data_IF_558572824273
#
_entry.id   IF_558572824273
#
_cell.length_a   1.000
_cell.length_b   1.000
_cell.length_c   1.000
_cell.angle_alpha   90.00
_cell.angle_beta   90.00
_cell.angle_gamma   90.00
#
_symmetry.space_group_name_H-M   'P 1'
#
loop_
_entity.id
_entity.type
_entity.pdbx_description
1 polymer ?
#
# COMPACT_ATOMS: atom_id res chain seq x y z
N UNK A 1 2.08 -3.21 29.36
CA UNK A 1 3.78 -2.98 29.04
C UNK A 1 4.70 -3.89 28.34
N UNK A 2 4.98 -4.63 29.34
CA UNK A 2 6.13 -5.94 28.70
C UNK A 2 5.44 -6.72 27.11
N UNK A 3 4.03 -7.25 27.47
CA UNK A 3 3.94 -7.99 26.36
C UNK A 3 3.21 -7.24 24.72
N UNK A 4 3.16 -6.01 25.46
CA UNK A 4 2.84 -5.16 23.99
C UNK A 4 4.60 -4.80 23.10
N UNK A 5 5.09 -4.79 23.89
CA UNK A 5 6.32 -4.69 23.13
C UNK A 5 6.95 -5.81 22.75
N UNK A 6 6.84 -6.93 23.17
CA UNK A 6 6.96 -7.86 22.63
C UNK A 6 6.38 -8.50 21.17
N UNK A 7 5.28 -7.85 20.71
CA UNK A 7 4.40 -8.13 19.83
C UNK A 7 4.67 -7.53 19.09
N UNK A 8 4.89 -5.94 19.10
CA UNK A 8 5.54 -5.03 17.99
C UNK A 8 6.91 -5.66 17.37
N UNK A 9 7.80 -6.26 18.13
CA UNK A 9 9.05 -6.48 17.79
C UNK A 9 8.51 -7.69 16.95
N UNK A 10 7.72 -8.80 17.04
CA UNK A 10 7.12 -9.87 16.24
C UNK A 10 6.74 -9.77 15.04
N UNK A 11 6.12 -8.51 14.67
CA UNK A 11 5.27 -7.87 13.41
C UNK A 11 6.83 -7.13 12.97
N UNK A 12 7.64 -6.80 13.15
CA UNK A 12 8.59 -5.63 13.08
C UNK A 12 9.64 -6.98 12.26
N UNK A 13 10.30 -8.16 13.15
CA UNK A 13 11.20 -9.07 12.79
C UNK A 13 10.39 -9.79 11.72
N UNK A 14 8.99 -10.17 11.27
CA UNK A 14 8.66 -10.51 9.88
C UNK A 14 9.27 -10.12 8.56
N UNK A 15 8.88 -8.92 9.19
CA UNK A 15 9.21 -7.54 7.70
C UNK A 15 10.84 -7.47 7.40
N UNK A 16 11.25 -7.75 8.57
CA UNK A 16 13.08 -7.55 8.69
C UNK A 16 13.83 -8.60 8.37
N UNK A 17 13.26 -9.91 8.25
CA UNK A 17 14.14 -11.15 8.00
C UNK A 17 14.05 -11.79 6.14
N UNK A 18 13.79 -10.42 5.55
CA UNK A 18 14.23 -10.61 4.48
C UNK A 18 15.60 -9.76 3.98
N UNK A 19 15.99 -9.26 5.11
CA UNK A 19 17.36 -8.71 4.83
C UNK A 19 18.30 -9.01 6.43
N UNK A 20 19.60 -9.13 5.91
CA UNK A 20 21.16 -9.08 6.25
C UNK A 20 21.58 -7.61 6.98
N UNK A 21 21.35 -7.44 7.80
CA UNK A 21 21.81 -5.87 8.03
C UNK A 21 22.31 -5.31 9.53
N UNK A 22 23.29 -4.56 9.28
CA UNK A 22 23.84 -4.10 10.91
C UNK A 22 22.79 -3.76 12.08
N UNK A 23 23.57 -4.36 12.69
CA UNK A 23 21.79 -4.14 14.25
C UNK A 23 21.62 -2.89 14.12
N UNK A 24 22.81 -2.15 14.66
CA UNK A 24 22.53 -0.66 14.72
C UNK A 24 21.11 0.21 13.66
N UNK A 25 21.37 -0.66 12.16
CA UNK A 25 20.71 0.27 11.49
C UNK A 25 19.34 -0.65 11.90
N UNK A 26 19.26 -1.62 12.04
CA UNK A 26 17.74 -2.38 11.95
C UNK A 26 16.95 -1.79 13.96
N UNK A 27 18.16 -1.71 14.78
CA UNK A 27 17.49 -0.83 16.05
C UNK A 27 16.93 0.22 15.70
N UNK A 28 17.68 0.92 15.00
CA UNK A 28 17.16 2.40 14.67
C UNK A 28 15.88 2.76 13.83
N UNK A 29 15.57 1.80 13.26
CA UNK A 29 14.62 1.74 12.55
C UNK A 29 13.11 1.34 13.24
N UNK A 30 13.55 0.07 13.98
CA UNK A 30 12.58 -0.04 15.12
C UNK A 30 12.34 0.76 16.15
N UNK A 31 13.10 1.49 16.77
CA UNK A 31 12.64 2.81 17.16
C UNK A 31 12.44 3.76 16.47
N UNK A 32 12.05 4.38 15.63
CA UNK A 32 11.30 4.74 14.76
C UNK A 32 10.16 4.44 14.84
N UNK A 33 10.08 3.26 14.34
CA UNK A 33 8.19 2.67 14.31
C UNK A 33 7.87 2.80 15.44
N UNK A 34 8.82 2.21 16.65
CA UNK A 34 8.21 2.24 17.95
C UNK A 34 7.71 3.81 18.45
N UNK A 35 8.22 4.71 17.83
CA UNK A 35 8.39 5.92 18.24
C UNK A 35 6.74 6.92 17.79
N UNK A 36 6.93 6.35 16.18
CA UNK A 36 5.60 6.38 15.59
C UNK A 36 4.18 6.09 16.19
N UNK A 37 4.14 4.82 16.74
CA UNK A 37 3.41 4.19 17.57
C UNK A 37 3.23 4.81 19.07
N UNK A 38 4.18 5.12 19.89
CA UNK A 38 4.32 5.86 21.02
C UNK A 38 3.31 7.02 20.79
N UNK A 39 4.42 8.14 19.84
CA UNK A 39 4.37 9.61 19.74
C UNK A 39 3.21 10.20 18.91
N UNK A 40 2.51 9.20 18.04
CA UNK A 40 1.80 8.95 16.73
C UNK A 40 2.16 10.77 16.00
N UNK A 41 3.18 11.04 16.03
CA UNK A 41 4.21 11.71 15.19
C UNK A 41 4.79 11.69 13.96
N UNK A 42 3.99 11.66 12.93
CA UNK A 42 4.34 11.53 11.74
C UNK A 42 5.87 11.72 11.34
N UNK A 43 5.50 13.20 11.29
CA UNK A 43 6.51 14.06 10.91
C UNK A 43 8.00 14.13 11.78
N UNK A 44 7.77 14.00 13.13
CA UNK A 44 9.02 13.37 14.09
C UNK A 44 9.76 12.10 13.99
N UNK A 45 8.89 11.38 13.81
CA UNK A 45 9.23 9.69 12.82
C UNK A 45 10.11 10.30 11.63
N UNK A 46 9.19 10.51 10.61
CA UNK A 46 10.04 11.05 9.53
C UNK A 46 11.48 12.19 9.07
N UNK A 47 11.51 12.98 10.17
CA UNK A 47 12.62 13.61 10.70
C UNK A 47 13.98 13.23 11.31
N UNK A 48 13.32 11.69 11.93
CA UNK A 48 14.42 10.98 12.24
C UNK A 48 15.23 10.33 11.24
N UNK A 49 14.35 9.46 10.49
CA UNK A 49 14.58 8.70 9.19
C UNK A 49 15.07 9.84 8.21
N UNK A 50 14.71 11.09 8.28
CA UNK A 50 15.65 11.74 7.06
C UNK A 50 17.32 11.88 8.00
N UNK A 51 17.34 12.26 9.44
CA UNK A 51 18.52 12.44 10.01
C UNK A 51 19.36 11.14 9.96
N UNK A 52 19.23 9.76 10.03
CA UNK A 52 19.80 8.54 9.25
C UNK A 52 20.34 8.34 7.90
N UNK A 53 19.22 9.33 6.64
CA UNK A 53 19.56 9.24 5.75
C UNK A 53 20.81 9.61 5.26
N UNK A 54 20.51 11.23 6.20
CA UNK A 54 22.28 12.44 5.54
C UNK A 54 23.42 11.54 6.50
N UNK A 55 23.53 10.59 7.17
CA UNK A 55 24.72 9.93 7.32
C UNK A 55 25.33 9.10 6.89
N UNK A 56 26.68 9.36 6.25
CA UNK A 56 27.54 8.80 4.70
C UNK A 56 27.34 7.47 5.10
N UNK A 57 27.72 6.78 6.36
CA UNK A 57 27.66 5.17 6.83
C UNK A 57 26.84 4.05 6.47
N UNK A 58 25.24 5.38 6.36
CA UNK A 58 24.13 4.21 5.55
C UNK A 58 23.92 4.95 4.58
N UNK A 59 24.30 5.28 3.63
CA UNK A 59 24.19 5.55 2.14
C UNK A 59 24.06 4.50 1.66
N UNK A 60 23.28 4.37 0.20
CA UNK A 60 23.27 2.86 -0.57
C UNK A 60 22.68 1.55 -0.16
N UNK A 61 21.88 2.21 1.38
CA UNK A 61 21.26 0.73 1.80
C UNK A 61 19.77 0.45 1.48
N UNK A 62 19.25 -0.56 0.60
CA UNK A 62 17.69 -0.89 0.15
C UNK A 62 16.75 -0.57 1.01
N UNK A 63 17.34 -1.18 1.59
CA UNK A 63 15.59 -1.61 3.17
C UNK A 63 15.96 -0.01 3.62
N UNK A 64 16.65 0.93 3.64
CA UNK A 64 16.21 2.92 4.17
C UNK A 64 15.61 3.09 2.86
N UNK A 65 15.88 2.71 1.82
CA UNK A 65 14.60 3.26 0.85
C UNK A 65 13.68 2.79 1.01
N UNK A 66 13.38 1.42 1.02
CA UNK A 66 12.18 1.10 1.34
C UNK A 66 11.36 1.78 2.85
N UNK A 67 11.80 2.29 3.74
CA UNK A 67 11.15 2.71 4.69
C UNK A 67 11.32 4.13 4.29
N UNK A 68 11.96 4.72 3.93
CA UNK A 68 11.92 6.55 3.29
C UNK A 68 10.94 6.47 1.96
N UNK A 69 10.58 5.69 1.57
CA UNK A 69 9.17 5.57 0.91
C UNK A 69 8.24 5.43 1.62
N UNK A 70 8.06 3.87 2.03
CA UNK A 70 6.52 4.19 2.93
C UNK A 70 6.82 5.31 3.85
N UNK A 71 7.42 5.42 5.05
CA UNK A 71 7.29 6.88 5.68
C UNK A 71 6.59 8.35 4.62
N UNK A 72 7.32 8.35 3.79
CA UNK A 72 6.98 9.86 2.70
C UNK A 72 5.13 9.74 2.62
N UNK A 73 5.26 8.22 2.00
CA UNK A 73 3.75 7.74 2.12
C UNK A 73 2.45 8.53 3.01
N UNK A 74 3.31 7.45 4.14
CA UNK A 74 2.58 7.73 5.23
C UNK A 74 1.98 9.36 5.19
N UNK A 75 2.88 10.65 5.24
CA UNK A 75 2.61 11.90 5.16
C UNK A 75 2.22 12.56 3.66
N UNK A 76 1.39 12.04 2.84
CA UNK A 76 1.22 12.16 1.57
C UNK A 76 2.07 12.97 0.67
N UNK A 77 3.63 12.59 0.92
CA UNK A 77 4.28 12.98 -0.12
C UNK A 77 4.73 11.95 -0.77
N UNK A 78 3.79 11.73 -2.05
CA UNK A 78 4.07 10.57 -2.70
C UNK A 78 5.18 10.68 -3.77
N UNK A 79 5.09 11.69 -4.55
CA UNK A 79 6.42 12.06 -5.44
C UNK A 79 7.17 11.50 -4.73
N UNK A 80 7.88 12.33 -3.33
CA UNK A 80 9.11 11.81 -2.60
C UNK A 80 9.23 10.23 -2.48
N UNK A 81 8.21 9.14 -2.00
CA UNK A 81 8.01 8.42 -2.01
C UNK A 81 8.25 7.38 -2.87
N UNK A 82 7.54 7.65 -4.31
CA UNK A 82 8.10 6.96 -5.35
C UNK A 82 9.93 7.29 -5.92
N UNK A 83 10.19 8.29 -5.74
CA UNK A 83 11.49 8.47 -5.89
C UNK A 83 12.57 8.05 -5.11
N UNK A 84 12.45 7.81 -3.92
CA UNK A 84 13.11 6.77 -2.74
C UNK A 84 13.00 5.46 -3.60
N UNK A 85 11.92 4.54 -3.71
CA UNK A 85 11.53 3.48 -4.60
C UNK A 85 12.58 3.35 -5.62
N UNK A 86 12.38 4.50 -6.87
CA UNK A 86 13.36 4.44 -7.72
C UNK A 86 14.93 4.26 -7.85
N UNK A 87 15.23 4.80 -6.48
CA UNK A 87 17.07 4.83 -5.75
C UNK A 87 17.03 3.24 -5.29
N UNK A 88 16.08 2.49 -5.34
CA UNK A 88 16.50 0.82 -5.02
C UNK A 88 16.87 0.33 -6.39
N UNK A 89 16.42 0.33 -7.54
CA UNK A 89 16.16 -0.19 -9.01
C UNK A 89 17.80 0.66 -9.32
N UNK A 90 17.93 1.85 -9.40
CA UNK A 90 19.12 2.53 -9.70
C UNK A 90 20.40 1.74 -8.54
N UNK A 91 20.29 1.14 -7.56
CA UNK A 91 21.41 0.58 -6.37
C UNK A 91 21.45 -1.24 -7.27
N UNK A 92 20.05 -1.40 -7.94
CA UNK A 92 19.96 -3.22 -8.07
C UNK A 92 20.93 -2.97 -10.02
N UNK A 93 20.04 -1.80 -10.25
CA UNK A 93 21.17 -2.40 -11.80
C UNK A 93 22.54 -1.96 -11.86
N UNK A 94 22.97 -1.37 -10.55
CA UNK A 94 24.48 -0.66 -10.85
C UNK A 94 24.96 -1.85 -10.11
N UNK A 95 24.40 -2.43 -8.99
CA UNK A 95 25.33 -4.18 -8.36
C UNK A 95 25.10 -4.82 -9.31
N UNK A 96 24.25 -5.26 -10.38
CA UNK A 96 24.17 -6.26 -11.54
C UNK A 96 25.32 -6.55 -12.59
N UNK A 97 26.08 -5.19 -12.94
CA UNK A 97 26.82 -4.73 -13.78
C UNK A 97 26.17 -5.33 -15.41
N UNK A 98 25.00 -4.90 -15.24
CA UNK A 98 24.39 -5.15 -16.46
C UNK A 98 23.44 -3.57 -16.75
N UNK A 99 24.54 -3.52 -17.63
CA UNK A 99 24.42 -1.94 -18.72
C UNK A 99 23.09 -2.41 -19.46
N UNK A 100 22.40 -3.49 -19.71
CA UNK A 100 21.47 -3.63 -20.12
C UNK A 100 19.96 -2.30 -19.38
N UNK A 101 20.37 -1.02 -20.36
CA UNK A 101 19.55 -0.55 -20.25
C UNK A 101 18.03 -0.83 -21.11
N UNK A 102 16.91 -0.74 -20.89
CA UNK A 102 15.85 -1.47 -21.33
C UNK A 102 16.18 -1.63 -22.72
N UNK A 103 15.81 -2.48 -23.86
CA UNK A 103 16.49 -3.12 -24.63
C UNK A 103 16.33 -1.34 -26.06
N UNK A 104 17.39 -0.58 -26.00
CA UNK A 104 17.41 0.75 -26.92
C UNK A 104 16.85 -0.02 -28.45
N UNK A 105 15.64 0.27 -28.45
CA UNK A 105 15.24 -0.17 -29.92
C UNK A 105 13.89 -1.42 -29.71
N UNK A 106 13.14 -1.43 -28.48
CA UNK A 106 11.87 -2.65 -28.07
C UNK A 106 11.14 -1.41 -29.25
N UNK A 107 10.47 -1.98 -30.27
CA UNK A 107 9.54 -1.88 -30.50
C UNK A 107 7.99 -2.06 -30.27
N UNK A 108 6.98 -1.70 -30.43
CA UNK A 108 6.16 -2.76 -29.54
C UNK A 108 4.89 -1.91 -30.84
N UNK A 109 3.56 -2.59 -31.21
CA UNK A 109 2.39 -2.45 -32.09
C UNK A 109 1.41 -2.34 -30.56
N UNK A 110 0.96 -1.17 -30.63
CA UNK A 110 -0.15 -1.04 -29.92
C UNK A 110 -1.34 -1.67 -30.81
N UNK A 111 -1.40 -1.88 -31.82
CA UNK A 111 -3.01 -2.32 -32.53
C UNK A 111 -2.96 -3.59 -32.53
N UNK A 112 -1.89 -4.33 -31.89
CA UNK A 112 -2.24 -5.90 -31.19
C UNK A 112 -3.43 -6.24 -29.95
N UNK A 113 -3.24 -5.01 -29.22
CA UNK A 113 -3.85 -4.65 -27.87
C UNK A 113 -5.02 -4.25 -27.88
N UNK A 114 -6.24 -4.37 -27.13
CA UNK A 114 -7.46 -3.43 -26.86
C UNK A 114 -7.30 -3.39 -25.75
N UNK A 115 -7.74 -2.07 -25.47
CA UNK A 115 -8.27 -1.24 -23.73
C UNK A 115 -9.33 -1.45 -23.68
N UNK A 116 -9.41 -1.90 -22.11
CA UNK A 116 -10.32 -1.83 -21.76
C UNK A 116 -10.50 -1.62 -20.14
N UNK A 117 -11.81 -0.78 -19.79
CA UNK A 117 -11.73 -0.26 -18.10
C UNK A 117 -11.09 -1.48 -17.26
N UNK A 118 -10.01 -1.06 -16.20
CA UNK A 118 -10.13 -2.15 -15.49
C UNK A 118 -11.03 -2.18 -14.37
N UNK A 119 -11.17 -1.80 -13.99
CA UNK A 119 -12.47 -1.67 -12.70
C UNK A 119 -13.83 -2.93 -13.11
N UNK A 120 -14.50 -1.97 -14.58
CA UNK A 120 -15.51 -2.92 -15.03
C UNK A 120 -15.50 -4.15 -15.39
N UNK A 121 -14.11 -4.42 -16.23
CA UNK A 121 -13.23 -5.84 -16.27
C UNK A 121 -13.51 -6.43 -15.09
N UNK A 122 -12.64 -6.16 -14.14
CA UNK A 122 -12.64 -7.09 -13.11
C UNK A 122 -14.15 -7.29 -12.42
N UNK A 123 -14.88 -6.05 -12.23
CA UNK A 123 -16.46 -6.85 -11.80
C UNK A 123 -16.82 -7.23 -12.47
N UNK A 124 -16.38 -7.69 -13.77
CA UNK A 124 -17.43 -8.91 -14.77
C UNK A 124 -16.65 -10.34 -14.39
N UNK A 125 -15.29 -10.14 -13.90
CA UNK A 125 -14.72 -11.59 -14.04
C UNK A 125 -15.78 -12.14 -12.74
N UNK A 126 -15.59 -10.79 -11.58
CA UNK A 126 -15.64 -11.40 -10.17
C UNK A 126 -16.95 -11.71 -9.78
N UNK A 127 -18.11 -11.55 -10.69
CA UNK A 127 -19.06 -12.18 -10.45
C UNK A 127 -18.93 -14.25 -10.53
N UNK A 128 -17.96 -14.53 -11.64
CA UNK A 128 -17.86 -15.70 -11.08
C UNK A 128 -16.63 -16.44 -10.41
N UNK A 129 -15.97 -15.86 -9.72
CA UNK A 129 -14.72 -15.94 -8.98
C UNK A 129 -15.19 -15.45 -7.58
N UNK A 130 -15.24 -16.09 -7.03
CA UNK A 130 -15.69 -16.15 -5.01
C UNK A 130 -14.39 -15.82 -4.09
N UNK A 131 -12.57 -15.50 -4.76
CA UNK A 131 -11.56 -15.36 -3.93
C UNK A 131 -11.43 -13.90 -5.55
N UNK A 132 -10.83 -13.14 -4.93
CA UNK A 132 -10.25 -12.07 -6.02
C UNK A 132 -9.00 -11.79 -5.25
N UNK A 133 -7.85 -11.80 -5.80
CA UNK A 133 -6.49 -11.34 -4.81
C UNK A 133 -5.95 -10.13 -5.95
N UNK A 134 -5.56 -9.34 -5.21
CA UNK A 134 -4.85 -8.22 -6.09
C UNK A 134 -4.07 -7.49 -4.63
N UNK A 135 -2.55 -7.44 -5.67
CA UNK A 135 -1.68 -6.64 -5.18
C UNK A 135 -1.08 -4.99 -4.82
N UNK A 136 -0.14 -5.04 -3.85
CA UNK A 136 0.14 -3.69 -3.68
C UNK A 136 1.67 -3.47 -3.92
N UNK A 137 2.25 -2.04 -3.85
CA UNK A 137 3.55 -2.11 -3.77
C UNK A 137 2.85 -1.13 -2.00
N UNK A 138 4.04 -1.85 -1.30
CA UNK A 138 3.50 -1.05 0.70
C UNK A 138 3.70 0.46 0.20
N UNK A 139 4.26 1.15 -0.61
CA UNK A 139 4.94 2.68 -0.40
C UNK A 139 4.14 3.43 -1.69
N UNK A 140 2.95 2.82 -2.16
CA UNK A 140 2.02 2.84 -3.31
C UNK A 140 0.43 3.19 -2.60
N UNK A 141 0.55 4.66 -2.06
CA UNK A 141 -1.22 4.58 -2.01
C UNK A 141 -2.39 4.71 -3.29
N UNK A 142 -1.84 5.08 -4.04
CA UNK A 142 -2.42 4.85 -5.71
C UNK A 142 -3.02 3.51 -5.34
N UNK A 143 -1.89 2.07 -5.06
CA UNK A 143 -3.02 1.07 -5.72
C UNK A 143 -4.16 0.60 -4.40
N UNK A 144 -4.06 1.16 -2.77
CA UNK A 144 -4.91 1.15 -1.96
C UNK A 144 -6.39 1.78 -2.58
N UNK A 145 -6.28 3.11 -2.96
CA UNK A 145 -6.97 4.08 -3.82
C UNK A 145 -7.89 3.06 -5.00
N UNK A 146 -7.32 2.67 -5.40
CA UNK A 146 -7.68 1.58 -6.55
C UNK A 146 -8.73 0.33 -6.05
N UNK A 147 -7.84 -0.32 -5.05
CA UNK A 147 -8.95 -1.14 -3.99
C UNK A 147 -9.87 -0.85 -2.89
N UNK A 148 -9.67 0.65 -2.56
CA UNK A 148 -10.81 1.05 -2.13
C UNK A 148 -12.47 1.84 -2.95
N UNK A 149 -12.09 1.66 -4.32
CA UNK A 149 -13.16 1.72 -5.17
C UNK A 149 -13.31 0.52 -5.48
N UNK A 150 -12.61 -0.82 -5.57
CA UNK A 150 -12.96 -2.32 -6.06
C UNK A 150 -13.72 -2.71 -4.93
N UNK A 151 -13.03 -2.88 -3.49
CA UNK A 151 -14.51 -2.92 -2.32
C UNK A 151 -15.42 -2.15 -2.54
N UNK A 152 -15.41 -1.27 -2.43
CA UNK A 152 -17.72 -0.62 -2.86
C UNK A 152 -18.09 -1.29 -3.60
N UNK A 153 -17.45 -1.33 -4.52
CA UNK A 153 -18.23 -2.08 -5.79
C UNK A 153 -18.52 -3.42 -5.67
N UNK A 154 -17.22 -4.15 -5.28
CA UNK A 154 -17.93 -5.83 -4.92
C UNK A 154 -18.46 -6.31 -4.01
N UNK A 155 -18.58 -5.23 -3.53
CA UNK A 155 -19.99 -5.46 -1.95
C UNK A 155 -21.61 -5.72 -3.07
N UNK A 156 -21.22 -5.06 -3.37
CA UNK A 156 -22.78 -5.30 -4.74
C UNK A 156 -23.15 -6.80 -5.26
N UNK A 157 -21.85 -7.46 -5.72
CA UNK A 157 -21.82 -8.64 -6.31
C UNK A 157 -21.29 -10.15 -4.78
N UNK A 158 -21.85 -9.28 -3.91
CA UNK A 158 -22.02 -10.26 -3.02
C UNK A 158 -20.40 -11.20 -1.59
N UNK A 159 -19.34 -10.11 -2.48
CA UNK A 159 -18.84 -10.22 -1.13
C UNK A 159 -18.30 -9.63 -0.07
N UNK A 160 -18.26 -10.82 1.04
CA UNK A 160 -18.64 -10.32 2.30
C UNK A 160 -17.29 -10.68 3.11
N UNK A 161 -15.99 -10.79 2.70
CA UNK A 161 -15.02 -10.54 3.49
C UNK A 161 -13.85 -9.85 2.87
N UNK A 162 -13.40 -9.27 3.53
CA UNK A 162 -12.01 -8.82 3.14
C UNK A 162 -10.70 -8.90 4.11
N UNK A 163 -10.11 -9.74 3.29
CA UNK A 163 -8.73 -9.93 3.85
C UNK A 163 -7.11 -9.28 3.61
N UNK A 164 -6.63 -8.80 4.15
CA UNK A 164 -5.46 -7.66 4.26
C UNK A 164 -4.10 -8.24 4.90
N UNK A 165 -2.88 -8.26 4.33
CA UNK A 165 -1.81 -8.40 4.76
C UNK A 165 -1.26 -7.97 5.61
N UNK A 166 -0.49 -7.96 6.66
CA UNK A 166 0.12 -6.76 7.44
C UNK A 166 -0.74 -6.13 8.66
N UNK A 167 -2.49 -6.80 8.66
CA UNK A 167 -3.05 -6.67 9.77
C UNK A 167 -2.77 -7.60 11.27
N UNK A 168 -2.68 -7.00 12.18
CA UNK A 168 -2.72 -8.08 13.56
C UNK A 168 -3.31 -9.10 13.40
N UNK A 169 -3.45 -10.38 13.73
CA UNK A 169 -3.98 -11.37 14.10
C UNK A 169 -4.84 -11.23 15.22
N UNK A 170 -4.47 -10.43 16.09
CA UNK A 170 -5.45 -10.15 17.05
C UNK A 170 -6.61 -8.90 17.44
N UNK A 171 -6.35 -8.21 16.27
CA UNK A 171 -7.85 -7.40 16.09
C UNK A 171 -8.58 -8.01 15.27
N UNK A 172 -9.98 -8.24 16.22
CA UNK A 172 -11.02 -8.54 15.88
C UNK A 172 -11.55 -7.10 15.49
N UNK A 173 -11.72 -6.64 14.34
CA UNK A 173 -11.92 -5.53 14.02
C UNK A 173 -13.63 -6.34 13.29
N UNK A 174 -14.25 -6.70 14.27
CA UNK A 174 -15.43 -7.26 14.36
C UNK A 174 -16.56 -6.27 14.91
N UNK A 175 -16.67 -5.23 15.37
CA UNK A 175 -16.90 -4.18 16.25
C UNK A 175 -17.21 -2.36 14.85
N UNK A 176 -18.63 -2.60 14.57
CA UNK A 176 -18.94 -1.19 13.94
C UNK A 176 -18.14 0.18 14.80
N UNK A 177 -17.87 -0.41 15.56
CA UNK A 177 -16.98 0.36 16.87
C UNK A 177 -15.41 0.64 16.24
N UNK A 178 -15.16 -0.07 15.64
CA UNK A 178 -13.70 -0.34 15.60
C UNK A 178 -12.89 0.56 14.26
N UNK A 179 -12.10 1.10 14.80
CA UNK A 179 -11.24 2.03 14.18
C UNK A 179 -9.57 1.73 13.83
N UNK A 180 -9.04 2.05 12.51
CA UNK A 180 -7.84 1.68 12.67
C UNK A 180 -6.90 2.29 13.53
N UNK A 181 -5.79 1.74 14.15
CA UNK A 181 -5.33 2.52 15.31
C UNK A 181 -3.59 2.59 14.91
N UNK A 182 -3.08 3.29 15.24
CA UNK A 182 -2.00 3.58 14.88
C UNK A 182 -1.05 2.68 15.78
N UNK A 183 -0.35 1.76 15.09
CA UNK A 183 0.81 0.63 15.84
C UNK A 183 -0.24 -0.34 16.43
N UNK A 184 -1.05 -0.37 16.10
CA UNK A 184 -2.25 -1.80 16.87
C UNK A 184 -3.07 -2.38 15.62
N UNK A 185 -3.52 -1.70 14.94
CA UNK A 185 -4.50 -2.22 13.52
C UNK A 185 -3.57 -3.11 13.01
N UNK A 186 -2.13 -2.59 12.09
CA UNK A 186 -1.37 -2.84 11.61
C UNK A 186 -0.10 -2.43 10.66
N UNK A 187 0.95 -2.56 10.24
CA UNK A 187 1.64 -1.82 10.30
C UNK A 187 1.71 -1.02 8.83
N UNK A 188 1.26 -1.17 7.99
CA UNK A 188 0.97 -0.45 7.15
C UNK A 188 -0.31 0.27 7.14
N UNK A 189 -1.23 -0.22 7.88
CA UNK A 189 -2.44 0.16 8.29
C UNK A 189 -1.88 2.02 8.51
N UNK A 190 -1.11 2.36 9.12
CA UNK A 190 -0.63 3.11 9.91
C UNK A 190 -0.60 4.71 8.66
N UNK A 191 -0.52 4.19 7.44
CA UNK A 191 -0.86 5.14 5.68
C UNK A 191 -2.71 5.60 5.45
N UNK A 192 -3.03 6.87 5.66
CA UNK A 192 -4.48 7.36 6.02
C UNK A 192 -4.97 6.42 4.73
N UNK A 193 -4.81 6.02 3.26
CA UNK A 193 -5.25 5.53 2.43
C UNK A 193 -5.85 4.03 2.73
N UNK A 194 -5.00 3.55 3.58
CA UNK A 194 -4.86 1.91 3.72
C UNK A 194 -6.11 2.54 5.03
N UNK A 195 -6.13 3.27 5.82
CA UNK A 195 -6.61 2.95 6.97
C UNK A 195 -8.40 3.72 6.87
N UNK A 196 -8.47 4.08 5.39
CA UNK A 196 -10.20 4.61 5.01
C UNK A 196 -10.36 3.32 4.45
N UNK A 197 -9.21 2.49 3.65
CA UNK A 197 -9.71 1.44 3.14
C UNK A 197 -10.45 0.34 4.11
N UNK A 198 -10.34 -0.23 5.28
CA UNK A 198 -10.51 -0.60 6.34
C UNK A 198 -11.68 0.31 6.69
N UNK A 199 -11.68 1.27 6.89
CA UNK A 199 -13.09 1.87 7.59
C UNK A 199 -14.22 2.03 6.72
N UNK A 200 -13.96 1.96 5.48
CA UNK A 200 -14.83 1.48 4.63
C UNK A 200 -15.55 0.18 4.36
N UNK A 201 -14.47 -0.88 4.90
CA UNK A 201 -14.65 -2.63 4.76
C UNK A 201 -15.71 -2.26 5.79
N UNK A 202 -15.37 -2.05 7.13
CA UNK A 202 -16.54 -1.96 8.47
C UNK A 202 -17.59 -1.17 7.84
N UNK A 203 -17.83 -0.25 7.43
CA UNK A 203 -19.15 0.57 7.37
C UNK A 203 -19.88 -0.20 6.05
N UNK A 204 -19.38 -1.06 5.02
CA UNK A 204 -20.41 -1.48 4.09
C UNK A 204 -20.18 -3.08 4.92
N UNK A 205 -20.02 -3.07 6.27
CA UNK A 205 -20.36 -4.71 7.12
C UNK A 205 -19.79 -5.66 5.78
N UNK A 206 -18.19 -5.22 5.46
CA UNK A 206 -17.13 -6.82 5.31
C UNK A 206 -16.84 -7.42 6.83
N UNK A 207 -16.35 -8.54 6.29
CA UNK A 207 -15.57 -9.33 7.72
C UNK A 207 -14.32 -9.03 7.45
N UNK A 208 -13.36 -8.42 8.05
CA UNK A 208 -12.46 -7.89 7.89
C UNK A 208 -11.44 -9.48 8.48
N UNK A 209 -10.69 -9.96 7.93
CA UNK A 209 -9.50 -11.37 8.36
C UNK A 209 -8.06 -10.79 7.76
N UNK A 210 -7.43 -10.79 9.55
CA UNK A 210 -6.41 -10.88 9.45
C UNK A 210 -5.55 -12.65 9.03
N UNK A 211 -4.64 -12.27 7.73
CA UNK A 211 -3.83 -13.60 8.05
C UNK A 211 -2.54 -13.84 7.62
N UNK A 212 -2.11 -12.75 8.72
CA UNK A 212 -0.30 -12.75 8.71
C UNK A 212 0.04 -14.50 9.45
N UNK A 213 1.30 -14.44 9.50
CA UNK A 213 1.81 -15.76 10.29
C UNK A 213 1.63 -14.94 11.75
N UNK A 214 1.74 -15.84 12.59
CA UNK A 214 1.79 -16.25 13.90
C UNK A 214 3.28 -17.63 14.33
N UNK A 215 3.65 -18.23 13.83
CA UNK A 215 4.17 -18.98 14.23
C UNK A 215 5.57 -18.19 14.44
N UNK A 216 5.82 -18.61 15.81
CA UNK A 216 7.27 -18.24 16.35
C UNK A 216 8.42 -19.19 16.45
N UNK A 217 8.37 -19.73 15.80
CA UNK A 217 9.20 -20.96 15.00
C UNK A 217 10.47 -20.52 14.63
N UNK A 218 11.58 -21.04 15.08
CA UNK A 218 13.02 -20.39 14.54
C UNK A 218 13.65 -20.34 13.16
N UNK A 219 13.64 -19.11 12.51
CA UNK A 219 14.19 -19.26 11.19
C UNK A 219 15.19 -20.57 11.00
N UNK A 220 14.57 -21.21 9.42
CA UNK A 220 15.86 -21.66 8.75
C UNK A 220 17.03 -21.09 8.15
N UNK A 221 18.20 -21.59 7.86
CA UNK A 221 19.20 -21.05 7.73
C UNK A 221 19.01 -20.84 5.85
N UNK A 222 17.99 -21.36 4.93
CA UNK A 222 17.26 -21.00 3.58
C UNK A 222 16.54 -20.28 3.70
N UNK A 223 16.39 -18.52 3.10
CA UNK A 223 15.67 -17.70 2.88
C UNK A 223 14.47 -17.92 2.21
N UNK A 224 14.82 -18.81 1.28
CA UNK A 224 13.80 -19.55 0.60
C UNK A 224 12.76 -20.37 1.54
N UNK A 225 13.12 -21.37 2.01
CA UNK A 225 12.55 -22.07 3.21
C UNK A 225 11.98 -21.12 4.02
N UNK A 226 12.68 -19.95 4.66
CA UNK A 226 11.58 -19.26 5.11
C UNK A 226 10.77 -18.28 4.85
N UNK A 227 10.69 -17.92 3.41
CA UNK A 227 9.81 -17.30 2.59
C UNK A 227 8.93 -18.19 1.96
N UNK A 228 9.10 -19.31 1.87
CA UNK A 228 7.81 -20.45 1.70
C UNK A 228 7.05 -21.04 3.05
N UNK A 229 7.64 -20.99 3.83
CA UNK A 229 6.64 -21.47 5.27
C UNK A 229 6.05 -20.17 5.56
N UNK A 230 6.00 -18.67 5.00
CA UNK A 230 5.43 -17.56 5.57
C UNK A 230 4.38 -17.75 4.59
N UNK A 231 4.44 -17.61 3.24
CA UNK A 231 3.26 -18.27 1.80
C UNK A 231 2.26 -19.21 2.21
N UNK A 232 2.99 -20.23 2.93
CA UNK A 232 2.17 -21.30 3.40
C UNK A 232 1.18 -21.20 4.56
N UNK A 233 1.71 -20.43 5.54
CA UNK A 233 1.23 -20.58 7.08
C UNK A 233 -0.31 -18.77 6.65
N UNK A 234 0.72 -17.98 5.56
CA UNK A 234 -0.48 -17.31 5.53
C UNK A 234 -1.70 -17.46 4.42
N UNK A 235 -1.61 -18.66 3.54
CA UNK A 235 -2.69 -19.24 2.76
C UNK A 235 -3.11 -20.38 3.83
N UNK A 236 -2.98 -20.77 4.26
CA UNK A 236 -3.56 -21.32 5.95
C UNK A 236 -4.60 -20.22 6.16
N UNK A 237 -3.86 -19.51 7.33
CA UNK A 237 -4.54 -18.59 7.89
C UNK A 237 -6.02 -17.95 6.82
N UNK A 238 -5.61 -18.02 5.79
CA UNK A 238 -6.46 -17.36 4.79
C UNK A 238 -7.85 -17.95 4.89
N UNK A 239 -7.75 -19.42 4.35
CA UNK A 239 -8.41 -20.56 4.03
C UNK A 239 -9.40 -20.75 5.17
N UNK A 240 -8.30 -21.28 6.27
CA UNK A 240 -8.67 -21.36 8.01
C UNK A 240 -9.97 -20.56 8.09
N UNK A 241 -9.85 -19.12 7.75
CA UNK A 241 -10.71 -17.77 8.12
C UNK A 241 -11.28 -17.47 7.61
N UNK A 242 -12.07 -18.20 5.93
CA UNK A 242 -12.52 -17.36 5.15
C UNK A 242 -13.67 -19.07 4.67
N UNK A 243 -12.90 -19.39 3.38
CA UNK A 243 -13.58 -20.50 2.94
C UNK A 243 -13.86 -21.94 3.83
N UNK A 244 -13.34 -22.41 4.72
CA UNK A 244 -13.16 -23.17 5.39
C UNK A 244 -14.41 -23.36 6.55
N UNK A 245 -14.95 -21.74 6.89
CA UNK A 245 -15.94 -21.70 7.80
C UNK A 245 -17.30 -21.66 7.24
N UNK A 246 -16.79 -20.93 5.82
CA UNK A 246 -18.23 -20.30 5.15
C UNK A 246 -17.80 -20.74 3.41
N UNK A 247 -18.22 -22.30 2.77
CA UNK A 247 -17.11 -22.12 1.42
C UNK A 247 -18.24 -21.49 -0.02
N UNK A 248 -19.49 -20.96 0.80
CA UNK A 248 -20.04 -19.36 -0.91
C UNK A 248 -19.27 -18.30 -0.22
N UNK A 249 -18.65 -17.78 0.66
CA UNK A 249 -18.17 -16.76 0.92
C UNK A 249 -17.21 -16.04 0.14
N UNK A 250 -17.62 -14.86 -0.38
CA UNK A 250 -16.71 -13.59 -1.53
C UNK A 250 -15.67 -13.43 -0.59
N UNK A 251 -14.40 -13.33 -0.74
CA UNK A 251 -13.56 -12.37 -0.29
C UNK A 251 -12.65 -11.79 -1.54
N UNK A 252 -12.35 -10.62 -0.70
CA UNK A 252 -11.33 -9.54 -1.84
C UNK A 252 -9.85 -9.94 -0.89
N UNK A 253 -9.06 -10.46 -0.88
CA UNK A 253 -7.49 -10.65 -0.38
C UNK A 253 -6.98 -9.75 -1.23
N UNK A 254 -6.29 -8.44 -0.59
CA UNK A 254 -5.58 -7.42 -0.68
C UNK A 254 -4.05 -8.05 -0.14
N UNK A 255 -2.43 -8.01 -0.50
CA UNK A 255 -1.72 -8.97 -1.06
C UNK A 255 -0.72 -7.64 -1.00
N UNK A 256 0.58 -8.14 -0.47
CA UNK A 256 1.82 -7.26 -0.83
C UNK A 256 2.62 -8.11 -2.03
N UNK A 257 3.11 -6.76 -3.23
CA UNK A 257 3.63 -7.45 -3.89
C UNK A 257 3.52 -8.92 -4.73
N UNK A 258 3.86 -9.56 -4.61
CA UNK A 258 3.87 -11.17 -5.56
C UNK A 258 2.90 -12.35 -4.95
N UNK A 259 2.84 -11.68 -3.94
CA UNK A 259 2.22 -12.98 -2.82
C UNK A 259 0.59 -13.92 -3.52
N UNK A 260 -0.26 -12.77 -4.49
CA UNK A 260 -0.84 -13.35 -5.31
C UNK A 260 -0.56 -14.17 -6.71
N UNK A 261 0.60 -14.41 -7.10
CA UNK A 261 1.82 -15.04 -8.08
C UNK A 261 1.08 -16.34 -7.84
N UNK A 262 0.56 -17.18 -9.41
CA UNK A 262 0.11 -18.26 -9.46
C UNK A 262 1.37 -19.68 -9.47
N UNK A 263 2.29 -18.96 -10.02
CA UNK A 263 3.80 -19.55 -10.11
C UNK A 263 4.72 -19.76 -9.27
N UNK A 264 5.08 -18.60 -9.38
CA UNK A 264 6.53 -18.07 -8.38
C UNK A 264 7.98 -18.31 -9.21
N UNK A 265 8.70 -18.34 -8.75
CA UNK A 265 9.85 -18.48 -8.99
C UNK A 265 11.01 -18.85 -8.50
N UNK A 266 12.54 -20.02 -9.08
CA UNK A 266 13.60 -20.08 -8.22
C UNK A 266 13.43 -20.66 -7.30
N UNK A 267 12.09 -21.75 -7.13
CA UNK A 267 11.68 -21.89 -5.88
C UNK A 267 10.53 -21.56 -4.82
N UNK A 268 10.51 -20.50 -4.99
CA UNK A 268 9.77 -19.56 -4.18
C UNK A 268 8.48 -20.01 -4.66
N UNK A 269 7.21 -20.50 -3.78
CA UNK A 269 6.64 -20.87 -3.77
C UNK A 269 5.06 -19.85 -3.17
N UNK A 270 4.65 -19.31 -4.00
CA UNK A 270 3.79 -17.91 -3.58
C UNK A 270 2.32 -18.54 -2.64
N UNK A 271 1.92 -17.24 -1.82
CA UNK A 271 0.64 -17.77 -1.33
C UNK A 271 -0.26 -18.01 -2.12
N UNK A 272 -0.76 -17.66 -3.47
CA UNK A 272 -2.04 -17.94 -4.48
C UNK A 272 -2.14 -19.50 -4.54
N UNK A 273 -0.83 -19.71 -4.45
CA UNK A 273 -0.26 -21.49 -5.02
C UNK A 273 -0.83 -21.85 -3.91
N UNK A 274 -0.28 -21.86 -3.03
CA UNK A 274 -0.54 -23.02 -1.69
C UNK A 274 -2.16 -22.44 -1.28
N UNK A 275 -2.68 -21.42 -1.19
CA UNK A 275 -4.16 -21.51 -1.10
C UNK A 275 -4.89 -22.23 -2.13
N UNK A 276 -4.63 -21.99 -3.71
CA UNK A 276 -5.28 -22.94 -4.53
C UNK A 276 -5.29 -24.21 -4.50
N UNK A 277 -4.11 -24.82 -3.50
CA UNK A 277 -3.76 -26.54 -3.55
C UNK A 277 -4.66 -26.73 -2.32
N UNK A 278 -4.98 -25.95 -1.21
CA UNK A 278 -5.59 -26.56 0.03
C UNK A 278 -7.16 -25.82 0.05
N UNK A 279 -7.21 -24.97 -0.66
CA UNK A 279 -8.69 -24.79 -0.52
C UNK A 279 -9.59 -25.33 -2.07
N UNK A 280 -8.97 -25.90 -2.86
CA UNK A 280 -9.26 -26.07 -4.54
C UNK A 280 -10.36 -25.00 -5.15
N UNK A 281 -10.08 -23.89 -4.82
CA UNK A 281 -10.60 -22.80 -5.41
C UNK A 281 -9.50 -21.64 -6.32
N UNK A 282 -9.53 -21.44 -7.43
CA UNK A 282 -8.74 -20.97 -8.25
C UNK A 282 -8.96 -19.23 -8.05
N UNK A 283 -8.05 -18.58 -7.34
CA UNK A 283 -8.30 -17.11 -7.06
C UNK A 283 -8.46 -16.52 -8.52
N UNK A 284 -8.76 -15.23 -8.30
CA UNK A 284 -9.00 -14.10 -9.71
C UNK A 284 -7.63 -13.69 -9.19
N UNK A 285 -6.73 -13.42 -9.51
CA UNK A 285 -5.10 -12.93 -9.07
C UNK A 285 -5.19 -11.74 -10.55
N UNK A 286 -5.20 -10.47 -9.75
CA UNK A 286 -4.78 -9.24 -10.63
C UNK A 286 -3.36 -8.18 -9.90
N UNK A 287 -2.63 -8.36 -10.92
CA UNK A 287 -1.10 -6.94 -10.70
C UNK A 287 -1.82 -6.21 -11.60
N UNK A 288 -1.27 -5.15 -10.13
CA UNK A 288 -1.28 -3.92 -10.11
C UNK A 288 -0.04 -3.09 -10.40
N UNK A 289 1.02 -3.80 -9.99
CA UNK A 289 2.88 -3.09 -9.20
C UNK A 289 3.72 -3.12 -9.96
N UNK A 290 3.28 -3.41 -11.63
CA UNK A 290 4.33 -3.15 -13.04
C UNK A 290 4.25 -2.10 -14.11
N UNK A 291 2.97 -1.47 -14.31
CA UNK A 291 2.30 -0.49 -14.90
C UNK A 291 1.83 0.57 -14.58
N UNK A 292 2.90 1.30 -13.90
CA UNK A 292 2.32 2.68 -13.46
C UNK A 292 3.88 3.75 -13.67
N UNK A 293 3.34 5.01 -13.26
CA UNK A 293 4.60 6.21 -13.52
C UNK A 293 5.20 5.94 -12.51
N UNK A 294 6.87 6.15 -12.89
CA UNK A 294 7.90 6.29 -11.90
C UNK A 294 8.09 7.36 -12.03
N UNK A 295 9.02 8.06 -10.77
CA UNK A 295 9.94 9.54 -11.12
C UNK A 295 10.82 9.84 -12.44
N UNK A 296 11.63 8.69 -12.50
CA UNK A 296 12.76 8.65 -13.67
C UNK A 296 11.89 7.45 -14.71
N UNK A 297 11.78 7.45 -15.56
CA UNK A 297 11.13 7.33 -16.45
C UNK A 297 11.99 5.87 -16.97
N UNK A 298 12.88 6.05 -17.09
CA UNK A 298 13.78 4.82 -16.66
C UNK A 298 13.66 3.38 -16.20
N UNK A 299 13.16 3.87 -15.21
CA UNK A 299 12.55 2.43 -13.97
C UNK A 299 11.09 2.29 -14.55
N UNK A 300 9.99 2.88 -15.45
CA UNK A 300 8.93 2.29 -15.54
C UNK A 300 9.24 1.05 -17.15
N UNK A 301 8.06 0.24 -16.60
CA UNK A 301 8.38 -0.79 -17.35
C UNK A 301 8.47 -0.43 -18.86
N UNK A 302 9.13 -0.98 -19.79
CA UNK A 302 9.53 -0.34 -21.33
C UNK A 302 8.41 -0.56 -21.76
N UNK A 303 7.02 -1.74 -21.67
CA UNK A 303 6.42 -1.68 -22.51
C UNK A 303 5.01 -0.10 -22.26
N UNK A 304 4.95 0.39 -20.33
CA UNK A 304 3.98 1.36 -20.02
C UNK A 304 4.62 2.41 -21.19
N UNK A 305 5.59 2.80 -20.94
CA UNK A 305 5.97 3.74 -21.99
C UNK A 305 4.89 4.27 -23.18
N UNK A 306 4.75 3.23 -23.97
CA UNK A 306 3.84 2.86 -25.28
C UNK A 306 2.19 2.91 -24.86
N UNK A 307 1.93 2.80 -23.81
CA UNK A 307 0.54 2.56 -23.78
C UNK A 307 -0.12 3.77 -22.22
N UNK A 308 0.57 4.12 -21.86
CA UNK A 308 0.62 5.41 -20.70
C UNK A 308 -0.43 6.23 -21.17
N UNK A 309 0.05 7.07 -22.91
CA UNK A 309 -0.34 7.83 -23.07
C UNK A 309 -1.61 7.36 -23.90
N UNK A 310 -2.08 6.56 -23.92
CA UNK A 310 -3.61 6.11 -24.52
C UNK A 310 -4.62 5.89 -23.73
N UNK A 311 -3.98 6.55 -22.05
CA UNK A 311 -5.36 5.77 -20.91
C UNK A 311 -5.45 7.57 -20.04
N UNK A 312 -6.59 7.45 -19.70
CA UNK A 312 -7.28 8.28 -18.67
C UNK A 312 -7.34 7.61 -18.01
N UNK A 313 -7.75 6.30 -17.85
CA UNK A 313 -8.31 5.67 -16.36
C UNK A 313 -7.52 4.41 -16.12
N UNK A 314 -7.47 3.88 -14.85
CA UNK A 314 -6.95 2.02 -14.89
C UNK A 314 -7.63 1.22 -16.14
N UNK A 315 -6.69 0.72 -16.86
CA UNK A 315 -7.31 0.11 -17.90
C UNK A 315 -6.28 -1.33 -17.93
N UNK A 316 -7.22 -2.35 -18.10
CA UNK A 316 -6.70 -4.12 -18.69
C UNK A 316 -6.17 -3.82 -19.47
N UNK A 317 -5.56 -4.33 -20.68
CA UNK A 317 -5.07 -4.35 -21.82
C UNK A 317 -5.32 -5.99 -22.25
N UNK A 318 -6.05 -6.24 -23.68
CA UNK A 318 -6.28 -7.52 -23.71
C UNK A 318 -6.13 -7.82 -25.40
N UNK A 319 -5.03 -8.68 -25.53
CA UNK A 319 -4.63 -9.32 -26.85
C UNK A 319 -5.26 -9.83 -27.48
N UNK A 320 -4.90 -9.20 -28.94
CA UNK A 320 -6.06 -9.48 -29.75
C UNK A 320 -6.03 -10.86 -30.12
N UNK A 321 -4.95 -11.52 -30.10
CA UNK A 321 -4.88 -12.83 -31.19
C UNK A 321 -5.27 -13.94 -29.81
N UNK A 322 -4.97 -13.96 -28.62
CA UNK A 322 -5.19 -14.84 -27.66
C UNK A 322 -6.27 -14.62 -26.92
N UNK A 323 -7.39 -13.34 -26.97
CA UNK A 323 -8.02 -12.79 -26.04
C UNK A 323 -7.53 -12.45 -24.36
N UNK A 324 -6.13 -12.73 -24.14
CA UNK A 324 -5.76 -13.12 -22.56
C UNK A 324 -5.26 -11.81 -22.10
N UNK A 325 -5.34 -11.51 -20.97
CA UNK A 325 -4.73 -10.01 -20.49
C UNK A 325 -3.42 -10.15 -21.04
N UNK A 326 -2.61 -9.17 -21.48
CA UNK A 326 -2.04 -8.91 -21.32
C UNK A 326 -0.77 -7.96 -20.92
N UNK A 327 -0.49 -9.40 -19.46
CA UNK A 327 0.41 -9.02 -18.74
C UNK A 327 1.56 -9.24 -19.03
N UNK A 328 2.11 -8.66 -20.02
CA UNK A 328 3.46 -8.99 -20.44
C UNK A 328 4.83 -9.43 -19.69
N UNK A 329 4.65 -9.24 -18.54
CA UNK A 329 5.55 -9.69 -17.70
C UNK A 329 5.32 -10.93 -17.39
N UNK A 330 4.81 -11.70 -16.96
CA UNK A 330 5.01 -13.28 -16.60
C UNK A 330 3.42 -14.09 -17.03
N UNK A 331 3.17 -14.42 -18.25
CA UNK A 331 2.03 -15.19 -19.20
C UNK A 331 1.59 -16.79 -17.49
N UNK A 332 0.21 -16.17 -17.32
CA UNK A 332 -0.03 -17.44 -16.44
C UNK A 332 0.61 -17.32 -14.54
N UNK A 333 1.21 -15.99 -14.56
CA UNK A 333 1.02 -15.80 -13.24
C UNK A 333 -0.03 -14.96 -12.60
N UNK A 334 -0.36 -13.89 -13.62
CA UNK A 334 -1.58 -13.32 -13.17
C UNK A 334 -2.41 -13.18 -14.27
N UNK A 335 -3.62 -13.19 -13.87
CA UNK A 335 -5.27 -13.81 -14.93
C UNK A 335 -5.73 -12.00 -15.94
N UNK A 336 -5.05 -10.81 -14.69
CA UNK A 336 -5.49 -9.46 -15.19
C UNK A 336 -3.77 -8.61 -14.80
N UNK A 337 -3.29 -7.98 -15.53
CA UNK A 337 -2.66 -6.90 -14.97
C UNK A 337 -3.25 -5.25 -15.18
N UNK A 338 -3.04 -4.19 -14.46
CA UNK A 338 -3.07 -3.25 -14.46
C UNK A 338 -2.47 -2.43 -14.96
N UNK A 339 -2.90 -1.42 -15.41
CA UNK A 339 -1.93 0.16 -16.20
C UNK A 339 -2.67 0.99 -15.35
N UNK A 340 -1.82 1.46 -14.48
CA UNK A 340 -2.29 3.36 -14.15
C UNK A 340 -1.96 4.19 -15.05
N UNK A 341 -2.84 5.28 -15.37
CA UNK A 341 -2.68 6.36 -15.94
C UNK A 341 -1.39 7.07 -15.72
N UNK A 342 -0.73 8.22 -16.08
CA UNK A 342 0.27 9.11 -15.53
C UNK A 342 -0.73 9.99 -14.16
N UNK A 343 -0.18 10.30 -13.02
CA UNK A 343 -0.29 10.96 -12.22
C UNK A 343 -0.48 13.03 -12.49
N UNK A 344 -1.71 12.97 -12.39
CA UNK A 344 -2.32 14.34 -12.69
C UNK A 344 -2.62 15.15 -10.99
N UNK A 345 -2.24 15.97 -10.83
CA UNK A 345 -2.33 16.95 -9.25
C UNK A 345 -3.19 18.01 -9.33
N UNK A 346 -4.36 18.24 -8.48
CA UNK A 346 -5.50 18.94 -8.38
C UNK A 346 -5.18 19.88 -6.77
N UNK A 347 -4.75 21.12 -6.83
CA UNK A 347 -4.81 21.45 -5.63
C UNK A 347 -3.32 20.81 -4.45
N UNK A 348 -2.32 20.46 -5.36
CA UNK A 348 -1.39 20.02 -4.30
C UNK A 348 -1.82 18.77 -4.50
N UNK A 349 -2.90 17.64 -4.67
CA UNK A 349 -3.06 16.40 -3.96
C UNK A 349 -3.06 15.60 -5.84
N UNK A 350 -2.55 14.32 -5.94
CA UNK A 350 -2.92 13.57 -7.30
C UNK A 350 -4.13 13.37 -7.21
N UNK A 351 -4.87 13.18 -8.48
CA UNK A 351 -6.32 13.17 -8.87
C UNK A 351 -6.80 11.67 -8.40
N UNK A 352 -6.10 10.63 -8.27
CA UNK A 352 -6.47 9.18 -7.97
C UNK A 352 -6.91 8.96 -6.19
N UNK A 353 -6.89 10.32 -5.65
CA UNK A 353 -7.20 10.40 -4.09
C UNK A 353 -8.87 10.62 -3.92
N UNK A 354 -9.49 11.33 -5.23
CA UNK A 354 -10.81 11.63 -5.07
C UNK A 354 -11.45 10.38 -5.43
N UNK A 355 -11.40 9.25 -4.58
CA UNK A 355 -11.78 8.13 -4.89
C UNK A 355 -13.55 8.61 -5.13
N UNK A 356 -14.15 8.08 -6.12
CA UNK A 356 -15.41 8.17 -6.81
C UNK A 356 -16.36 9.30 -6.16
N UNK A 357 -15.18 10.87 -6.36
CA UNK A 357 -16.05 11.62 -5.62
C UNK A 357 -16.56 11.96 -4.79
N UNK A 358 -15.86 11.23 -3.60
CA UNK A 358 -16.76 11.08 -2.39
C UNK A 358 -15.82 12.52 -1.44
N UNK A 359 -14.98 13.36 -1.91
CA UNK A 359 -14.42 13.90 -1.01
C UNK A 359 -14.54 15.41 -1.51
N UNK A 360 -14.07 15.87 -0.58
CA UNK A 360 -14.24 17.27 -0.10
C UNK A 360 -12.68 17.80 0.31
N UNK A 361 -12.41 19.36 -0.45
CA UNK A 361 -11.00 19.76 -0.22
C UNK A 361 -11.38 20.79 1.23
N UNK A 362 -10.58 20.58 1.76
CA UNK A 362 -10.25 21.18 2.99
C UNK A 362 -8.74 21.83 3.32
N UNK A 363 -9.03 23.74 3.54
CA UNK A 363 -7.79 24.17 3.06
C UNK A 363 -7.33 24.33 4.50
N UNK A 364 -6.07 24.58 4.75
CA UNK A 364 -5.34 25.23 6.38
C UNK A 364 -6.18 26.62 6.36
N UNK A 365 -6.64 26.74 7.48
CA UNK A 365 -7.70 28.17 7.81
C UNK A 365 -6.46 29.56 8.09
N UNK A 366 -6.47 30.66 7.43
CA UNK A 366 -5.32 31.47 7.00
C UNK A 366 -5.06 32.22 8.36
N UNK A 367 -5.58 32.01 9.57
CA UNK A 367 -5.18 32.25 10.63
C UNK A 367 -3.65 31.74 11.02
N UNK A 368 -3.81 29.72 10.12
CA UNK A 368 -2.87 29.34 10.77
C UNK A 368 -1.88 29.14 9.83
N UNK A 369 -1.60 30.06 8.92
CA UNK A 369 -0.56 30.15 7.61
C UNK A 369 0.09 30.73 8.38
N UNK A 370 0.61 31.26 9.81
CA UNK A 370 1.68 31.58 10.15
C UNK A 370 3.00 30.37 10.21
N UNK A 371 2.07 29.51 10.26
CA UNK A 371 3.27 28.24 10.39
C UNK A 371 3.62 28.10 8.57
N UNK A 372 4.50 28.05 8.25
CA UNK A 372 5.31 27.81 7.04
C UNK A 372 6.10 26.48 6.40
N UNK A 373 6.38 25.95 7.57
CA UNK A 373 6.46 24.38 7.65
C UNK A 373 6.03 23.47 8.54
N UNK A 374 5.04 21.94 8.53
CA UNK A 374 4.75 21.37 9.25
C UNK A 374 4.02 20.10 9.17
N UNK A 375 2.68 19.64 10.03
CA UNK A 375 2.34 18.82 9.32
C UNK A 375 0.42 18.68 9.68
N UNK A 376 -0.10 18.96 8.81
CA UNK A 376 -1.75 19.25 8.92
C UNK A 376 -2.07 18.26 8.72
N UNK A 377 -3.06 17.41 10.28
CA UNK A 377 -4.03 16.21 9.99
C UNK A 377 -5.49 16.31 10.46
N UNK A 378 -6.07 15.77 10.08
CA UNK A 378 -7.77 15.38 10.00
C UNK A 378 -8.10 14.32 10.42
N UNK A 379 -8.50 14.03 12.29
CA UNK A 379 -9.25 12.81 12.42
C UNK A 379 -10.80 12.99 12.57
N UNK A 380 -11.50 11.66 12.34
CA UNK A 380 -12.82 11.70 12.46
C UNK A 380 -13.15 12.29 13.98
N UNK A 381 -14.31 12.81 14.39
CA UNK A 381 -14.04 13.61 15.49
C UNK A 381 -14.69 12.70 16.30
N UNK A 382 -15.06 11.64 15.98
CA UNK A 382 -15.54 10.70 17.14
C UNK A 382 -14.70 9.33 17.22
N UNK A 383 -13.27 9.37 16.23
CA UNK A 383 -12.34 8.40 16.07
C UNK A 383 -11.38 8.86 17.52
N UNK A 384 -10.13 7.95 18.58
CA UNK A 384 -9.58 8.52 19.85
C UNK A 384 -8.51 9.17 19.27
N UNK A 385 -7.46 9.38 19.89
CA UNK A 385 -6.21 10.31 19.62
C UNK A 385 -5.21 9.37 18.97
N UNK A 386 -5.22 8.05 19.29
CA UNK A 386 -4.63 6.74 18.83
C UNK A 386 -4.84 6.27 17.17
N UNK A 387 -6.35 6.87 17.13
CA UNK A 387 -6.62 6.37 15.42
C UNK A 387 -5.80 7.28 13.93
N UNK A 388 -5.50 6.44 13.34
CA UNK A 388 -4.98 6.76 12.08
C UNK A 388 -6.03 8.48 11.09
N UNK A 389 -4.90 9.35 10.98
CA UNK A 389 -5.86 10.36 10.17
C UNK A 389 -6.77 10.29 9.51
N UNK A 390 -8.07 10.42 8.99
CA UNK A 390 -8.54 10.26 7.75
C UNK A 390 -7.82 11.00 6.66
N UNK A 391 -6.91 11.91 6.68
CA UNK A 391 -6.29 12.38 5.73
C UNK A 391 -4.72 13.29 6.68
N UNK A 392 -3.67 13.95 5.76
CA UNK A 392 -2.45 14.73 6.73
C UNK A 392 -1.76 14.69 5.16
N UNK A 393 -1.01 15.82 5.92
CA UNK A 393 -0.17 16.36 4.81
C UNK A 393 1.43 16.94 5.51
N UNK A 394 2.45 16.70 4.57
CA UNK A 394 3.44 17.47 5.24
C UNK A 394 3.06 18.35 4.24
N UNK A 395 4.07 19.85 4.74
CA UNK A 395 3.81 20.76 3.48
C UNK A 395 5.40 22.04 3.94
N UNK A 396 5.68 22.35 3.44
CA UNK A 396 6.72 23.25 3.58
C UNK A 396 6.85 24.65 2.24
N UNK A 397 6.02 25.84 3.02
CA UNK A 397 6.04 27.41 1.89
C UNK A 397 7.35 27.34 1.00
N UNK A 398 8.52 27.01 1.57
CA UNK A 398 9.87 27.44 1.18
C UNK A 398 9.75 26.62 -0.43
N UNK A 399 9.26 25.47 -0.07
CA UNK A 399 9.71 24.39 -1.39
C UNK A 399 8.21 24.81 -2.26
N UNK A 400 6.69 24.49 -1.36
CA UNK A 400 5.65 24.61 -1.78
C UNK A 400 4.90 25.63 -2.44
N UNK A 401 4.52 26.29 -3.76
CA UNK A 401 4.34 27.66 -4.11
C UNK A 401 2.78 27.81 -2.90
N UNK A 402 1.71 26.81 -3.04
CA UNK A 402 0.86 26.84 -2.02
C UNK A 402 0.76 25.53 -1.50
N UNK A 403 0.35 25.94 0.35
CA UNK A 403 0.15 24.65 1.13
C UNK A 403 -1.48 23.44 0.45
N UNK A 404 -0.84 22.35 0.26
CA UNK A 404 -1.88 21.27 0.05
C UNK A 404 -2.90 21.05 0.26
N UNK A 405 -3.86 20.88 0.31
CA UNK A 405 -5.50 21.11 0.66
C UNK A 405 -5.22 19.38 1.30
N UNK A 406 -6.57 19.09 2.20
CA UNK A 406 -6.53 17.43 2.80
C UNK A 406 -8.07 17.56 1.72
N UNK A 407 -7.82 15.97 1.84
CA UNK A 407 -8.68 15.62 0.95
C UNK A 407 -9.64 14.66 1.54
N UNK A 408 -11.23 15.36 2.15
CA UNK A 408 -12.02 14.77 3.46
C UNK A 408 -13.46 14.70 3.24
N UNK A 409 -13.68 13.38 3.90
CA UNK A 409 -15.26 12.91 3.37
C UNK A 409 -16.03 14.10 4.01
N UNK A 410 -17.39 14.72 3.35
CA UNK A 410 -18.40 15.09 4.49
C UNK A 410 -18.25 14.56 5.54
N UNK A 411 -18.34 15.64 6.35
CA UNK A 411 -18.24 15.05 8.16
C UNK A 411 -17.35 16.44 9.36
N UNK A 412 -17.51 15.88 10.79
CA UNK A 412 -17.13 16.34 11.47
C UNK A 412 -15.74 16.18 12.08
N UNK A 413 -14.50 16.85 11.70
CA UNK A 413 -13.09 16.13 12.37
C UNK A 413 -12.39 17.50 13.59
N UNK A 414 -11.59 16.47 14.20
CA UNK A 414 -11.02 17.26 15.01
C UNK A 414 -9.29 17.22 14.10
N UNK A 415 -8.85 18.12 13.96
CA UNK A 415 -7.67 19.16 13.00
C UNK A 415 -6.77 19.28 13.92
N UNK A 416 -5.38 18.75 13.67
CA UNK A 416 -3.90 19.09 14.28
C UNK A 416 -3.02 19.46 13.50
N UNK A 417 -2.45 20.63 13.73
CA UNK A 417 -1.25 21.35 13.19
C UNK A 417 -0.54 21.11 14.08
N UNK A 418 0.67 20.37 13.79
CA UNK A 418 2.15 20.23 14.60
C UNK A 418 3.13 21.62 13.35
N UNK A 419 3.74 22.08 13.93
CA UNK A 419 5.13 23.18 13.69
C UNK A 419 6.09 22.16 13.18
N UNK A 420 6.78 22.30 12.39
CA UNK A 420 8.03 21.66 11.22
C UNK A 420 9.38 22.24 12.10
N UNK A 421 9.33 23.13 12.83
CA UNK A 421 10.21 24.07 13.40
C UNK A 421 10.23 23.64 15.22
N UNK A 422 9.12 23.60 15.79
CA UNK A 422 9.34 23.46 17.17
C UNK A 422 7.99 22.27 17.65
N UNK A 423 8.22 21.72 19.02
CA UNK A 423 7.12 20.74 19.09
C UNK A 423 5.63 21.38 19.52
N UNK A 424 5.50 22.59 19.32
CA UNK A 424 4.33 23.10 19.33
C UNK A 424 3.12 22.37 17.78
N UNK A 425 1.79 22.23 18.28
CA UNK A 425 0.75 21.90 17.98
C UNK A 425 -0.08 22.99 18.39
N UNK A 426 -1.37 22.93 17.80
CA UNK A 426 -2.63 23.43 17.33
C UNK A 426 -3.73 22.74 17.04
N UNK A 427 -4.91 22.56 17.59
CA UNK A 427 -5.62 21.85 16.98
C UNK A 427 -7.15 22.61 17.37
N UNK A 428 -8.11 22.01 16.55
CA UNK A 428 -9.63 22.96 16.43
C UNK A 428 -10.45 21.72 15.82
N UNK A 429 -11.74 22.18 15.85
CA UNK A 429 -12.77 21.22 15.17
C UNK A 429 -13.54 21.86 14.23
N UNK A 430 -13.74 21.07 13.45
CA UNK A 430 -14.44 21.94 12.04
C UNK A 430 -15.28 20.87 11.27
N UNK A 431 -16.16 21.56 10.58
CA UNK A 431 -17.32 20.47 9.64
C UNK A 431 -16.73 20.63 8.10
N UNK A 432 -16.54 19.54 7.57
CA UNK A 432 -15.98 19.53 5.79
C UNK A 432 -17.23 19.39 5.44
N UNK A 433 -18.02 20.49 4.18
CA UNK A 433 -19.52 20.22 4.13
C UNK A 433 -19.35 19.38 2.50
#
# INVERSE_FOLDING_TARGET
MKSFVLLVLLSLNQIYAQYYLPPAIMDSIRDIDRSLSSDRNYIAALNRLNRIHAMPQYAGQPILFNHWGLYNSLVSDYSTAIAFFDSIELLRQSQRRTTSLPPTGLTFDTSQIRPYPAMETILRLAKNNSVVMINERHHMPMHRAFILELLIRLKALGYTHYAAEGLQNHDTITSPTTYPAIGKTGYYVNEPVFAELIRTAILLGYKIVAYETTSSASPESDPIKNQNKREKEQAENLYNKTLLQDPHCKVLVHVGYGHNDKMGVGGWIPMASYFKTISGVEPLSIDQIEMFEHRVSDFENPYYRFISGMISQPTVFIEKSSSTSWAHLQPGNFDLGICHPKETYVHGRPTWRNIANRYRMYDLPNEKRTITKGLLQAFYHDEPTDAVPADQIVFNTGTWQTIPCLLLRPGKYRFRLISGESDASSEWVDTVK
#
